data_IF_185026716775
#
_entry.id   IF_185026716775
#
_cell.length_a   1.000
_cell.length_b   1.000
_cell.length_c   1.000
_cell.angle_alpha   90.00
_cell.angle_beta   90.00
_cell.angle_gamma   90.00
#
_symmetry.space_group_name_H-M   'P 1'
#
loop_
_entity.id
_entity.type
_entity.pdbx_description
1 polymer ?
#
# COMPACT_ATOMS: atom_id res chain seq x y z
N UNK A 1 34.36 -4.77 28.30
CA UNK A 1 34.61 -3.06 28.52
C UNK A 1 35.59 -2.86 29.25
N UNK A 2 35.44 -3.10 30.58
CA UNK A 2 35.84 -2.87 32.11
C UNK A 2 37.86 -2.98 31.71
N UNK A 3 38.05 -4.15 31.04
CA UNK A 3 39.42 -4.29 30.63
C UNK A 3 39.73 -3.94 29.65
N UNK A 4 39.02 -3.36 28.38
CA UNK A 4 39.62 -2.26 27.53
C UNK A 4 40.00 -1.38 27.76
N UNK A 5 38.85 -0.71 28.75
CA UNK A 5 39.10 0.52 29.97
C UNK A 5 40.61 0.69 30.60
N UNK A 6 40.70 -0.29 31.31
CA UNK A 6 42.23 -0.62 32.18
C UNK A 6 43.21 -0.31 31.10
N UNK A 7 43.06 -1.08 30.11
CA UNK A 7 44.46 -0.90 29.09
C UNK A 7 44.08 0.49 28.75
N UNK A 8 42.94 1.19 28.01
CA UNK A 8 44.01 1.93 27.74
C UNK A 8 44.16 3.61 28.67
N UNK A 9 43.34 3.45 29.65
CA UNK A 9 43.90 3.61 30.84
C UNK A 9 45.58 4.09 31.27
N UNK A 10 45.79 2.69 31.43
CA UNK A 10 46.90 2.45 31.27
C UNK A 10 47.96 3.14 30.36
N UNK A 11 47.84 2.84 28.97
CA UNK A 11 48.49 3.42 27.55
C UNK A 11 48.23 5.10 27.70
N UNK A 12 47.61 5.52 28.54
CA UNK A 12 47.33 6.96 28.35
C UNK A 12 47.94 7.61 29.82
N UNK A 13 48.43 6.80 30.59
CA UNK A 13 48.82 6.80 31.89
C UNK A 13 50.54 7.30 31.28
N UNK A 14 50.70 5.56 30.52
CA UNK A 14 52.24 5.46 30.01
C UNK A 14 52.41 6.72 29.39
N UNK A 15 51.44 7.40 28.60
CA UNK A 15 51.89 8.44 27.74
C UNK A 15 51.71 10.37 28.55
N UNK A 16 51.85 9.94 29.56
CA UNK A 16 51.85 11.08 30.50
C UNK A 16 50.97 11.57 30.36
N UNK A 17 49.21 11.56 29.70
CA UNK A 17 48.68 12.38 29.67
C UNK A 17 47.59 12.63 30.73
N UNK A 18 47.32 11.83 31.30
CA UNK A 18 47.14 11.91 33.17
C UNK A 18 47.97 11.92 33.89
N UNK A 19 47.70 12.59 35.21
CA UNK A 19 48.69 12.31 36.26
C UNK A 19 48.53 11.20 37.04
N UNK A 20 50.14 10.95 37.20
CA UNK A 20 50.48 9.37 38.37
C UNK A 20 48.88 9.35 39.41
N UNK A 21 47.85 8.93 39.23
CA UNK A 21 46.93 8.53 39.90
C UNK A 21 46.96 7.06 40.16
N UNK A 22 47.72 6.33 41.05
CA UNK A 22 47.85 5.07 41.31
C UNK A 22 46.61 4.45 41.89
N UNK A 23 45.82 4.18 40.61
CA UNK A 23 44.11 3.85 41.05
C UNK A 23 44.18 2.38 41.48
N UNK A 24 44.64 1.65 40.41
CA UNK A 24 44.61 0.32 39.89
C UNK A 24 45.72 -0.06 39.64
N UNK A 25 46.60 -1.13 40.61
CA UNK A 25 47.83 -1.95 39.42
C UNK A 25 47.15 -3.22 39.22
N UNK A 26 46.98 -3.32 37.58
CA UNK A 26 46.66 -4.46 37.05
C UNK A 26 47.38 -5.76 37.50
N UNK A 27 48.46 -5.48 38.20
CA UNK A 27 49.39 -6.36 38.49
C UNK A 27 48.88 -7.63 39.80
N UNK A 28 48.09 -6.77 40.70
CA UNK A 28 47.46 -7.10 42.08
C UNK A 28 46.08 -7.93 41.34
N UNK A 29 45.50 -7.89 40.30
CA UNK A 29 44.08 -8.76 39.70
C UNK A 29 44.64 -9.89 39.42
N UNK A 30 44.01 -10.99 39.93
CA UNK A 30 44.27 -12.79 40.02
C UNK A 30 43.98 -12.62 38.09
N UNK A 31 44.63 -13.28 37.68
CA UNK A 31 44.96 -13.38 36.29
C UNK A 31 43.54 -14.58 35.45
N UNK A 32 42.76 -15.24 36.60
CA UNK A 32 41.47 -15.49 36.52
C UNK A 32 40.50 -14.94 36.16
N UNK A 33 40.50 -13.87 36.79
CA UNK A 33 39.69 -12.54 37.00
C UNK A 33 39.89 -11.68 35.29
N UNK A 34 40.83 -11.54 35.35
CA UNK A 34 40.81 -11.15 33.71
C UNK A 34 40.23 -11.92 32.44
N UNK A 35 40.69 -13.26 32.86
CA UNK A 35 40.00 -14.07 31.98
C UNK A 35 38.60 -14.08 31.97
N UNK A 36 37.81 -14.03 33.08
CA UNK A 36 36.34 -14.07 33.31
C UNK A 36 35.67 -12.88 32.81
N UNK A 37 36.27 -11.47 32.81
CA UNK A 37 36.19 -10.08 32.30
C UNK A 37 36.26 -10.44 30.60
N UNK A 38 36.59 -10.74 30.01
CA UNK A 38 37.26 -10.99 28.75
C UNK A 38 36.63 -11.90 28.21
N UNK A 39 36.23 -13.14 28.38
CA UNK A 39 35.35 -14.09 28.11
C UNK A 39 33.78 -13.73 27.99
N UNK A 40 33.27 -12.90 29.15
CA UNK A 40 32.08 -12.07 28.96
C UNK A 40 31.98 -10.61 28.67
N UNK A 41 33.22 -10.10 28.08
CA UNK A 41 33.27 -9.02 27.32
C UNK A 41 32.45 -9.53 25.96
N UNK A 42 34.00 -10.55 25.57
CA UNK A 42 33.53 -10.82 23.72
C UNK A 42 31.95 -11.32 23.61
N UNK A 43 31.43 -12.75 24.49
CA UNK A 43 30.36 -13.04 24.74
C UNK A 43 28.91 -11.81 24.55
N UNK A 44 29.53 -10.62 25.49
CA UNK A 44 27.63 -9.49 25.65
C UNK A 44 28.51 -9.01 24.22
N UNK A 45 29.27 -8.53 23.32
CA UNK A 45 29.26 -8.51 22.04
C UNK A 45 28.92 -8.87 20.99
N UNK A 46 29.42 -10.43 20.98
CA UNK A 46 28.78 -11.37 20.51
C UNK A 46 27.27 -11.39 20.05
N UNK A 47 26.90 -11.20 21.20
CA UNK A 47 25.00 -11.36 21.39
C UNK A 47 24.35 -10.12 20.81
N UNK A 48 25.06 -8.77 21.09
CA UNK A 48 25.04 -7.73 20.69
C UNK A 48 25.01 -7.47 19.37
N UNK A 49 26.25 -8.33 18.56
CA UNK A 49 26.37 -7.86 17.22
C UNK A 49 25.17 -9.19 16.77
N UNK A 50 24.43 -10.41 16.86
CA UNK A 50 23.48 -11.16 16.51
C UNK A 50 22.40 -10.50 16.85
N UNK A 51 22.17 -10.05 18.21
CA UNK A 51 20.82 -9.17 18.12
C UNK A 51 20.61 -7.98 17.01
N UNK A 52 21.55 -6.88 16.73
CA UNK A 52 21.65 -6.18 15.85
C UNK A 52 21.74 -6.85 13.59
N UNK A 53 21.90 -7.69 13.84
CA UNK A 53 21.75 -8.65 12.62
C UNK A 53 20.52 -9.20 12.51
N UNK A 54 19.52 -9.88 13.49
CA UNK A 54 18.87 -9.76 13.57
C UNK A 54 17.58 -9.11 13.41
N UNK A 55 17.81 -7.51 13.82
CA UNK A 55 17.01 -7.27 13.81
C UNK A 55 17.40 -6.08 12.55
N UNK A 56 18.53 -6.13 11.84
CA UNK A 56 18.09 -5.76 10.21
C UNK A 56 17.85 -6.93 9.68
N UNK A 57 17.31 -8.05 9.43
CA UNK A 57 17.13 -8.57 8.54
C UNK A 57 15.32 -8.93 8.66
N UNK A 58 14.89 -8.55 10.30
CA UNK A 58 13.78 -8.54 10.92
C UNK A 58 13.15 -7.66 9.76
N UNK A 59 13.98 -6.06 9.72
CA UNK A 59 13.48 -5.14 9.46
C UNK A 59 13.50 -4.82 7.74
N UNK A 60 14.29 -5.58 7.26
CA UNK A 60 14.46 -5.59 5.60
C UNK A 60 13.06 -6.64 4.78
N UNK A 61 12.88 -7.90 5.89
CA UNK A 61 11.69 -8.32 6.15
C UNK A 61 10.25 -7.89 5.94
N UNK A 62 9.95 -7.12 6.88
CA UNK A 62 9.15 -6.06 7.22
C UNK A 62 8.80 -4.81 6.07
N UNK A 63 10.14 -4.16 5.62
CA UNK A 63 9.83 -3.65 4.54
C UNK A 63 9.44 -4.28 3.62
N UNK A 64 10.28 -5.87 2.63
CA UNK A 64 9.70 -6.06 1.80
C UNK A 64 8.12 -6.65 1.59
N UNK A 65 7.85 -6.82 2.85
CA UNK A 65 6.48 -6.88 2.64
C UNK A 65 5.30 -6.13 2.70
N UNK A 66 5.78 -5.01 3.25
CA UNK A 66 4.86 -3.57 2.75
C UNK A 66 5.23 -3.22 1.59
N UNK A 67 6.03 -3.32 1.08
CA UNK A 67 6.28 -3.07 -0.87
C UNK A 67 5.36 -4.52 -1.34
N UNK A 68 5.28 -5.07 -0.74
CA UNK A 68 4.37 -6.32 -1.73
C UNK A 68 3.04 -6.42 -1.11
N UNK A 69 2.50 -5.54 0.12
CA UNK A 69 0.99 -4.90 0.32
C UNK A 69 0.74 -4.01 -0.63
N UNK A 70 1.91 -3.24 -0.77
CA UNK A 70 1.57 -1.38 -1.69
C UNK A 70 1.00 -2.33 -2.97
N UNK A 71 1.83 -3.31 -3.81
CA UNK A 71 1.88 -3.68 -4.91
C UNK A 71 0.52 -4.42 -5.37
N UNK A 72 0.18 -5.45 -3.65
CA UNK A 72 -1.41 -6.02 -4.30
C UNK A 72 -2.77 -4.88 -3.92
N UNK A 73 -2.12 -3.68 -3.37
CA UNK A 73 -3.57 -3.18 -3.17
C UNK A 73 -3.48 -1.99 -4.75
N UNK A 74 -2.57 -1.81 -5.20
CA UNK A 74 -2.51 -1.15 -6.74
C UNK A 74 -3.13 -2.66 -7.86
N UNK A 75 -2.72 -3.38 -7.80
CA UNK A 75 -3.14 -4.16 -8.47
C UNK A 75 -5.16 -4.90 -8.33
N UNK A 76 -5.20 -4.66 -7.12
CA UNK A 76 -6.58 -4.38 -6.85
C UNK A 76 -7.69 -3.28 -7.10
N UNK A 77 -7.20 -2.45 -7.12
CA UNK A 77 -7.88 -1.29 -7.98
C UNK A 77 -8.12 -1.24 -9.04
N UNK A 78 -7.68 -2.21 -10.31
CA UNK A 78 -8.35 -2.51 -11.09
C UNK A 78 -8.47 -4.09 -10.92
N UNK A 79 -10.25 -4.38 -10.97
CA UNK A 79 -10.82 -5.62 -10.92
C UNK A 79 -10.57 -6.07 -12.66
N UNK A 80 -9.28 -7.12 -12.65
CA UNK A 80 -9.04 -7.25 -14.06
C UNK A 80 -9.99 -7.91 -15.28
N UNK A 81 -10.96 -8.82 -14.11
CA UNK A 81 -12.94 -9.55 -14.71
C UNK A 81 -13.25 -8.41 -15.28
N UNK A 82 -13.52 -7.18 -14.89
CA UNK A 82 -13.98 -5.71 -15.29
C UNK A 82 -13.24 -5.16 -16.54
N UNK A 83 -12.02 -5.40 -16.42
CA UNK A 83 -11.13 -4.63 -17.85
C UNK A 83 -11.22 -5.65 -18.55
N UNK A 84 -11.35 -7.23 -18.64
CA UNK A 84 -11.45 -7.83 -19.57
C UNK A 84 -13.05 -7.87 -20.23
N UNK A 85 -13.68 -7.54 -19.74
CA UNK A 85 -15.39 -7.77 -19.79
C UNK A 85 -15.44 -6.89 -20.93
N UNK A 86 -15.21 -5.24 -20.33
CA UNK A 86 -15.45 -4.35 -21.32
C UNK A 86 -14.74 -4.08 -22.66
N UNK A 87 -13.55 -5.00 -22.78
CA UNK A 87 -12.48 -4.65 -23.93
C UNK A 87 -13.38 -5.84 -24.56
N UNK A 88 -13.20 -7.00 -23.98
CA UNK A 88 -13.92 -7.85 -25.15
C UNK A 88 -15.64 -6.88 -25.71
N UNK A 89 -16.37 -6.62 -24.97
CA UNK A 89 -17.72 -5.82 -25.50
C UNK A 89 -17.03 -4.17 -26.42
N UNK A 90 -16.33 -3.67 -26.30
CA UNK A 90 -15.67 -2.76 -27.37
C UNK A 90 -15.24 -3.54 -28.35
N UNK A 91 -14.74 -4.86 -28.28
CA UNK A 91 -14.11 -5.56 -29.69
C UNK A 91 -15.35 -6.11 -30.09
N UNK A 92 -16.58 -6.19 -29.74
CA UNK A 92 -17.70 -6.52 -30.07
C UNK A 92 -18.11 -5.72 -31.23
N UNK A 93 -18.22 -4.54 -30.53
CA UNK A 93 -19.23 -3.14 -30.76
C UNK A 93 -18.41 -2.69 -32.06
N UNK A 94 -16.66 -2.58 -32.33
CA UNK A 94 -16.20 -2.62 -33.06
C UNK A 94 -16.56 -3.38 -34.59
N UNK A 95 -17.28 -3.75 -34.46
CA UNK A 95 -18.11 -4.85 -35.73
C UNK A 95 -19.17 -4.30 -36.14
N UNK A 96 -19.71 -3.66 -35.34
CA UNK A 96 -21.20 -3.27 -35.33
C UNK A 96 -21.85 -1.77 -35.45
N UNK A 97 -21.01 -1.25 -34.29
CA UNK A 97 -21.29 0.12 -34.10
C UNK A 97 -19.92 0.74 -33.59
N UNK A 98 -18.92 1.21 -34.90
CA UNK A 98 -17.95 1.95 -34.24
C UNK A 98 -17.64 2.91 -33.66
N UNK A 99 -18.63 3.67 -33.50
CA UNK A 99 -19.17 5.33 -32.60
C UNK A 99 -19.07 4.81 -31.44
N UNK A 100 -20.36 4.06 -31.08
CA UNK A 100 -20.51 3.58 -29.86
C UNK A 100 -19.05 3.24 -28.99
N UNK A 101 -18.29 1.80 -29.40
CA UNK A 101 -17.11 1.57 -29.47
C UNK A 101 -15.90 2.58 -28.84
N UNK A 102 -16.09 3.40 -29.56
CA UNK A 102 -14.61 4.64 -29.28
C UNK A 102 -15.19 5.74 -28.75
N UNK A 103 -16.49 5.52 -28.46
CA UNK A 103 -17.29 6.20 -26.85
C UNK A 103 -16.97 5.62 -25.61
N UNK A 104 -17.17 4.40 -25.70
CA UNK A 104 -17.35 3.61 -24.44
C UNK A 104 -15.33 3.38 -24.36
N UNK A 105 -14.61 3.21 -25.61
CA UNK A 105 -13.21 3.13 -24.83
C UNK A 105 -12.81 4.55 -24.41
N UNK A 106 -13.24 5.78 -25.00
CA UNK A 106 -12.98 7.14 -24.31
C UNK A 106 -13.09 7.16 -22.53
N UNK A 107 -14.62 6.51 -22.60
CA UNK A 107 -15.07 6.32 -21.18
C UNK A 107 -14.20 5.61 -19.85
N UNK A 108 -13.74 4.37 -20.71
CA UNK A 108 -13.50 3.81 -20.26
C UNK A 108 -11.73 3.43 -19.76
N UNK A 109 -11.39 4.47 -20.55
CA UNK A 109 -9.92 5.19 -20.15
C UNK A 109 -9.76 6.16 -19.18
N UNK A 110 -10.94 6.97 -18.89
CA UNK A 110 -11.37 7.97 -18.14
C UNK A 110 -11.25 7.08 -16.81
N UNK A 111 -12.22 6.02 -16.65
CA UNK A 111 -12.25 5.30 -15.44
C UNK A 111 -10.86 4.72 -15.30
N UNK A 112 -10.06 4.06 -15.83
CA UNK A 112 -8.64 3.74 -15.51
C UNK A 112 -7.50 4.67 -15.07
N UNK A 113 -7.82 5.82 -15.60
CA UNK A 113 -7.13 6.97 -15.66
C UNK A 113 -7.51 7.48 -13.47
N UNK A 114 -8.52 7.47 -13.57
CA UNK A 114 -8.78 7.80 -12.20
C UNK A 114 -8.51 6.50 -11.28
N UNK A 115 -8.90 5.56 -11.34
CA UNK A 115 -8.33 4.67 -10.30
C UNK A 115 -6.70 4.65 -10.73
N UNK A 116 -6.00 4.77 -11.58
CA UNK A 116 -4.69 5.10 -11.54
C UNK A 116 -3.56 6.15 -10.08
N UNK A 117 -4.88 6.79 -10.83
CA UNK A 117 -3.97 8.47 -10.46
C UNK A 117 -5.04 8.79 -9.34
N UNK A 118 -6.40 8.85 -8.45
CA UNK A 118 -6.64 9.33 -7.87
C UNK A 118 -7.01 8.02 -6.67
N UNK A 119 -6.96 6.96 -6.86
CA UNK A 119 -7.56 5.30 -5.59
C UNK A 119 -6.13 5.45 -4.94
N UNK A 120 -5.36 6.14 -4.53
CA UNK A 120 -4.21 6.08 -3.47
C UNK A 120 -4.53 7.39 -2.58
N UNK A 121 -5.37 8.19 -3.42
CA UNK A 121 -5.41 9.55 -2.43
C UNK A 121 -6.40 9.41 -1.71
N UNK A 122 -5.82 10.12 -0.52
CA UNK A 122 -6.51 10.12 1.19
C UNK A 122 -8.29 10.65 0.84
N UNK A 123 -7.64 11.52 -0.20
CA UNK A 123 -9.46 12.55 -0.56
C UNK A 123 -8.95 13.30 -1.50
N UNK A 124 -10.54 13.01 -2.25
CA UNK A 124 -11.12 13.57 -3.52
C UNK A 124 -11.64 14.44 -3.34
N UNK A 125 -12.13 15.23 -4.52
CA UNK A 125 -13.56 15.82 -4.32
C UNK A 125 -14.87 15.05 -4.66
N UNK A 126 -15.76 15.27 -4.20
CA UNK A 126 -17.01 14.70 -4.63
C UNK A 126 -17.12 14.46 -6.13
N UNK A 127 -17.40 16.08 -6.54
CA UNK A 127 -17.39 15.98 -8.02
C UNK A 127 -16.30 15.35 -9.35
N UNK A 128 -15.13 14.98 -8.35
CA UNK A 128 -14.27 14.31 -9.48
C UNK A 128 -14.78 12.80 -8.61
N UNK A 129 -15.59 12.02 -7.68
CA UNK A 129 -15.82 10.72 -7.48
C UNK A 129 -16.85 10.42 -8.02
N UNK A 130 -17.55 11.49 -8.42
CA UNK A 130 -19.27 11.40 -9.18
C UNK A 130 -18.86 11.50 -10.35
N UNK A 131 -18.09 11.87 -11.03
CA UNK A 131 -18.05 11.93 -12.65
C UNK A 131 -17.22 10.64 -12.78
N UNK A 132 -16.35 9.77 -12.01
CA UNK A 132 -16.12 8.29 -12.44
C UNK A 132 -17.12 7.51 -12.16
N UNK A 133 -17.83 7.75 -11.49
CA UNK A 133 -19.00 6.89 -11.15
C UNK A 133 -20.15 7.24 -12.19
N UNK A 134 -20.62 8.32 -12.98
CA UNK A 134 -21.15 8.39 -13.99
C UNK A 134 -20.56 7.62 -15.37
N UNK A 135 -18.77 8.16 -15.18
CA UNK A 135 -18.59 7.26 -16.60
C UNK A 135 -18.49 5.64 -16.11
N UNK A 136 -18.24 5.25 -14.89
CA UNK A 136 -18.65 3.77 -14.81
C UNK A 136 -19.80 2.95 -15.19
N UNK A 137 -21.16 4.05 -14.69
CA UNK A 137 -22.77 3.57 -14.60
C UNK A 137 -22.29 3.40 -16.28
N UNK A 138 -22.31 4.14 -17.39
CA UNK A 138 -22.50 4.72 -18.74
C UNK A 138 -21.84 3.36 -19.63
N UNK A 139 -20.86 2.90 -18.87
CA UNK A 139 -19.78 1.37 -19.66
C UNK A 139 -20.58 0.32 -18.94
N UNK A 140 -20.69 0.27 -17.71
CA UNK A 140 -21.65 -1.36 -17.34
C UNK A 140 -23.45 -0.80 -18.31
N UNK A 141 -24.32 0.01 -18.09
CA UNK A 141 -25.24 0.28 -19.15
C UNK A 141 -25.05 -0.54 -20.73
N UNK A 142 -23.96 -0.07 -21.23
CA UNK A 142 -23.61 -0.51 -22.85
C UNK A 142 -23.36 -1.87 -22.55
N UNK A 143 -22.88 -2.54 -21.52
CA UNK A 143 -22.30 -3.96 -21.45
C UNK A 143 -23.66 -4.66 -21.25
N UNK A 144 -24.43 -4.28 -20.34
CA UNK A 144 -26.00 -4.80 -20.28
C UNK A 144 -26.93 -4.70 -21.59
N UNK A 145 -26.61 -4.21 -22.19
CA UNK A 145 -27.18 -4.33 -23.51
C UNK A 145 -28.86 -3.78 -23.96
N UNK A 146 -29.03 -3.19 -22.80
CA UNK A 146 -30.36 -2.77 -22.59
C UNK A 146 -31.65 -3.56 -21.87
N UNK A 147 -30.95 -4.55 -21.24
CA UNK A 147 -31.49 -5.37 -20.06
C UNK A 147 -31.18 -4.91 -19.06
N UNK A 148 -31.29 -3.49 -18.56
CA UNK A 148 -30.93 -2.84 -17.22
C UNK A 148 -31.29 -1.52 -17.10
N UNK A 149 -31.91 -1.33 -16.66
CA UNK A 149 -32.46 0.49 -16.60
C UNK A 149 -31.97 0.86 -15.23
N UNK A 150 -31.02 1.58 -15.24
CA UNK A 150 -30.55 2.85 -14.61
C UNK A 150 -30.88 3.52 -13.99
N UNK A 151 -31.44 4.15 -13.02
CA UNK A 151 -31.68 5.70 -12.77
C UNK A 151 -30.93 6.19 -11.35
N UNK A 152 -30.34 7.34 -11.70
CA UNK A 152 -29.82 7.98 -10.68
C UNK A 152 -30.13 9.66 -10.82
N UNK A 153 -30.73 9.91 -10.07
CA UNK A 153 -30.59 11.82 -9.78
C UNK A 153 -29.18 11.90 -9.14
N UNK A 154 -28.89 12.76 -9.59
CA UNK A 154 -27.45 13.36 -9.34
C UNK A 154 -27.69 14.76 -8.55
N UNK A 155 -28.18 14.46 -7.02
CA UNK A 155 -28.30 15.90 -6.81
C UNK A 155 -27.21 16.18 -5.33
N UNK A 156 -26.32 17.06 -5.68
CA UNK A 156 -25.19 17.61 -5.46
C UNK A 156 -25.08 18.81 -5.20
N UNK A 157 -25.55 19.08 -3.40
CA UNK A 157 -25.32 20.38 -3.56
C UNK A 157 -23.87 21.28 -2.95
N UNK A 158 -22.78 20.26 -2.71
CA UNK A 158 -21.67 20.42 -2.28
C UNK A 158 -20.59 19.82 -3.33
N UNK A 159 -20.40 20.16 -4.58
CA UNK A 159 -19.53 19.32 -4.92
C UNK A 159 -18.05 19.57 -4.61
N UNK A 160 -17.79 20.52 -3.82
CA UNK A 160 -16.21 20.39 -3.37
C UNK A 160 -15.91 19.71 -1.99
N UNK A 161 -16.51 19.31 -1.58
CA UNK A 161 -16.10 18.11 -0.49
C UNK A 161 -15.35 17.19 -0.49
N UNK A 162 -14.25 17.09 0.34
CA UNK A 162 -13.64 16.57 0.03
C UNK A 162 -13.62 15.00 0.80
N UNK A 163 -13.92 13.91 -0.18
CA UNK A 163 -13.96 12.60 0.48
C UNK A 163 -12.99 11.25 0.28
N UNK A 164 -13.03 10.42 0.75
CA UNK A 164 -11.92 9.33 0.08
C UNK A 164 -12.27 8.60 -0.83
N UNK A 165 -10.98 8.50 -1.81
CA UNK A 165 -11.67 8.20 -3.39
C UNK A 165 -12.31 6.77 -3.42
N UNK A 166 -12.96 6.62 -4.49
CA UNK A 166 -13.79 5.41 -4.30
C UNK A 166 -14.61 4.84 -3.70
N UNK A 167 -15.16 5.96 -2.87
CA UNK A 167 -15.92 5.73 -1.56
C UNK A 167 -17.46 4.97 -2.18
N UNK A 168 -17.68 5.11 -3.60
CA UNK A 168 -19.27 5.16 -3.39
C UNK A 168 -18.83 3.80 -4.47
N UNK A 169 -18.18 3.46 -5.21
CA UNK A 169 -17.74 2.44 -5.97
C UNK A 169 -18.26 1.05 -5.52
N UNK A 170 -17.98 0.80 -4.47
CA UNK A 170 -18.09 -0.56 -3.97
C UNK A 170 -19.99 -1.18 -4.14
N UNK A 171 -20.20 -0.03 -3.32
CA UNK A 171 -21.97 -0.27 -3.61
C UNK A 171 -22.44 -0.17 -4.89
N UNK A 172 -22.09 0.64 -5.85
CA UNK A 172 -22.40 0.45 -7.27
C UNK A 172 -21.96 -0.84 -7.98
N UNK A 173 -20.97 -1.19 -7.32
CA UNK A 173 -20.20 -2.51 -8.34
C UNK A 173 -21.08 -3.66 -7.99
N UNK A 174 -21.89 -3.75 -6.46
CA UNK A 174 -22.52 -4.69 -5.53
C UNK A 174 -23.86 -4.49 -6.22
N UNK A 175 -24.79 -3.16 -6.60
CA UNK A 175 -25.63 -3.12 -7.28
C UNK A 175 -25.76 -3.98 -8.68
N UNK A 176 -24.66 -3.54 -8.94
CA UNK A 176 -24.58 -4.23 -10.63
C UNK A 176 -24.14 -5.64 -10.73
N UNK A 177 -23.95 -6.64 -9.83
CA UNK A 177 -23.30 -7.42 -9.28
C UNK A 177 -24.70 -8.83 -8.96
N UNK A 178 -25.69 -7.94 -8.27
CA UNK A 178 -26.59 -8.54 -7.47
C UNK A 178 -27.53 -8.76 -8.20
N UNK A 179 -27.84 -7.66 -9.54
CA UNK A 179 -28.90 -7.52 -10.13
C UNK A 179 -29.16 -8.64 -10.98
N UNK A 180 -30.64 -9.23 -10.78
CA UNK A 180 -30.76 -10.59 -11.48
C UNK A 180 -30.63 -10.66 -12.57
N UNK A 181 -30.02 -11.84 -13.07
CA UNK A 181 -29.85 -12.22 -14.78
C UNK A 181 -31.19 -12.80 -15.25
N UNK A 182 -32.40 -12.57 -14.85
CA UNK A 182 -33.40 -13.34 -15.62
C UNK A 182 -33.79 -13.05 -17.04
N UNK A 183 -33.51 -14.20 -17.95
CA UNK A 183 -33.72 -13.88 -19.42
C UNK A 183 -35.00 -13.26 -19.34
N UNK A 184 -36.22 -13.02 -18.97
CA UNK A 184 -37.22 -12.99 -19.16
C UNK A 184 -37.41 -11.57 -18.58
N UNK A 185 -36.93 -10.97 -17.77
CA UNK A 185 -37.21 -10.06 -16.64
C UNK A 185 -36.22 -8.56 -16.90
N UNK A 186 -36.81 -7.51 -17.01
CA UNK A 186 -35.71 -6.36 -17.13
C UNK A 186 -35.36 -6.05 -15.64
N UNK A 187 -34.10 -5.70 -15.71
CA UNK A 187 -33.64 -5.64 -14.56
C UNK A 187 -33.69 -3.86 -14.43
N UNK A 188 -33.54 -3.13 -12.91
CA UNK A 188 -33.76 -2.18 -12.65
C UNK A 188 -32.26 -1.78 -11.44
N UNK A 189 -32.09 -0.41 -11.40
CA UNK A 189 -31.32 0.11 -10.56
C UNK A 189 -31.60 1.31 -9.98
N UNK A 190 -31.80 1.34 -8.72
CA UNK A 190 -32.37 3.17 -8.60
C UNK A 190 -30.86 3.24 -7.61
N UNK A 191 -30.03 4.28 -7.83
CA UNK A 191 -29.35 5.08 -7.06
C UNK A 191 -29.51 6.37 -6.82
N UNK A 192 -29.61 7.25 -5.19
CA UNK A 192 -29.40 8.05 -5.11
C UNK A 192 -28.57 8.92 -4.12
N UNK A 193 -28.27 10.11 -4.85
CA UNK A 193 -27.03 10.52 -3.98
C UNK A 193 -27.18 12.11 -3.16
#
# INVERSE_FOLDING_TARGET
>A
IYVGYLYLFAFLEQKGIFPNTHFFDISDVPPYVIWIYGMSSTGFLMNLAMCGLSFLLEYAKSQKTLVGYQLRTLQHQVTPHFMFNVLNHIHILMQSDVELASDLLIKYSEILRYQLYNGDKQKVTLKQDIQFLKDFIAVEEVRWEGKLTVTCPWQIENPRIEIPALLFITFVENAFKHVSKSYFEQGYIHLSF
#
